data_IF_846779403037
#
_entry.id   IF_846779403037
#
_cell.length_a   1.000
_cell.length_b   1.000
_cell.length_c   1.000
_cell.angle_alpha   90.00
_cell.angle_beta   90.00
_cell.angle_gamma   90.00
#
_symmetry.space_group_name_H-M   'P 1'
#
loop_
_entity.id
_entity.type
_entity.pdbx_description
1 polymer ?
#
# COMPACT_ATOMS: atom_id res chain seq x y z
N UNK A 1 1.92 5.74 3.44
CA UNK A 1 2.01 5.03 2.19
C UNK A 1 2.80 4.98 1.16
N UNK A 2 3.40 6.03 0.62
CA UNK A 2 4.30 6.73 -0.43
C UNK A 2 5.90 5.83 0.02
N UNK A 3 6.05 5.69 1.44
CA UNK A 3 7.59 5.68 2.37
C UNK A 3 7.88 4.45 1.89
N UNK A 4 6.28 3.96 2.97
CA UNK A 4 6.19 2.30 2.29
C UNK A 4 6.39 1.41 1.39
N UNK A 5 5.66 1.95 0.54
CA UNK A 5 5.38 1.51 -1.31
C UNK A 5 7.08 1.32 -2.32
N UNK A 6 8.22 2.78 -1.52
CA UNK A 6 9.23 2.70 -1.90
C UNK A 6 10.15 2.16 -1.41
N UNK A 7 10.22 1.64 0.15
CA UNK A 7 11.30 0.77 0.72
C UNK A 7 10.51 -0.51 0.62
N UNK A 8 9.23 -1.03 0.45
CA UNK A 8 9.15 -2.41 -0.24
C UNK A 8 9.45 -2.14 -1.66
N UNK A 9 9.30 -1.28 -2.50
CA UNK A 9 9.85 -1.83 -3.96
C UNK A 9 11.82 -2.00 -3.84
N UNK A 10 12.39 -1.11 -3.19
CA UNK A 10 13.62 -1.19 -2.97
C UNK A 10 14.18 -2.44 -2.51
N UNK A 11 13.40 -3.21 -1.77
CA UNK A 11 14.61 -4.37 -1.02
C UNK A 11 13.59 -5.53 -1.98
N UNK A 12 12.47 -5.54 -2.74
CA UNK A 12 12.36 -6.42 -3.63
C UNK A 12 12.68 -6.40 -4.84
N UNK A 13 13.30 -5.22 -5.64
CA UNK A 13 13.62 -4.82 -6.94
C UNK A 13 15.03 -4.86 -7.07
N UNK A 14 15.67 -5.48 -5.84
CA UNK A 14 17.10 -6.02 -5.85
C UNK A 14 17.12 -7.54 -5.77
N UNK A 15 16.12 -8.49 -5.83
CA UNK A 15 15.74 -9.94 -5.48
C UNK A 15 15.21 -9.91 -6.80
N UNK A 16 14.78 -9.30 -7.89
CA UNK A 16 13.67 -9.17 -8.68
C UNK A 16 14.76 -9.54 -10.35
N UNK A 17 14.35 -10.92 -10.99
CA UNK A 17 15.26 -11.28 -12.20
C UNK A 17 14.95 -10.61 -13.33
N UNK A 18 15.23 -9.08 -13.30
CA UNK A 18 14.94 -8.29 -14.48
C UNK A 18 15.57 -9.11 -15.78
N UNK A 19 16.46 -9.29 -15.96
CA UNK A 19 16.92 -9.66 -17.20
C UNK A 19 15.85 -10.88 -18.11
N UNK A 20 15.58 -11.99 -17.06
CA UNK A 20 14.90 -12.66 -17.49
C UNK A 20 13.39 -12.31 -17.81
N UNK A 21 12.69 -11.34 -17.43
CA UNK A 21 11.45 -10.97 -16.83
C UNK A 21 11.62 -9.79 -18.59
N UNK A 22 12.94 -9.17 -18.94
CA UNK A 22 12.87 -8.33 -20.29
C UNK A 22 12.89 -9.06 -21.08
N UNK A 23 13.56 -10.68 -21.32
CA UNK A 23 13.88 -11.57 -22.00
C UNK A 23 12.49 -12.16 -22.38
N UNK A 24 11.26 -11.84 -21.58
CA UNK A 24 9.88 -12.40 -21.57
C UNK A 24 9.81 -13.75 -21.08
N UNK A 25 10.45 -13.92 -20.24
CA UNK A 25 10.22 -15.41 -19.36
C UNK A 25 8.75 -15.35 -19.14
N UNK A 26 8.20 -14.54 -17.87
CA UNK A 26 6.65 -14.41 -17.46
C UNK A 26 6.00 -14.34 -18.52
N UNK A 27 6.14 -13.84 -19.89
CA UNK A 27 5.36 -13.78 -20.67
C UNK A 27 5.00 -15.25 -21.46
N UNK A 28 5.86 -16.14 -21.42
CA UNK A 28 6.52 -16.97 -21.81
C UNK A 28 6.02 -18.39 -21.00
N UNK A 29 5.61 -17.88 -19.88
CA UNK A 29 5.40 -19.12 -18.88
C UNK A 29 6.56 -20.21 -18.36
N UNK A 30 8.35 -19.48 -18.90
CA UNK A 30 9.05 -19.87 -18.35
C UNK A 30 9.44 -19.58 -17.16
N UNK A 31 9.02 -18.58 -16.63
CA UNK A 31 9.44 -18.41 -15.19
C UNK A 31 9.19 -19.16 -14.05
N UNK A 32 9.65 -19.38 -12.93
CA UNK A 32 9.63 -20.43 -11.81
C UNK A 32 8.61 -19.94 -10.70
N UNK A 33 7.44 -19.86 -9.68
CA UNK A 33 6.49 -19.73 -9.37
C UNK A 33 6.88 -18.60 -7.81
N UNK A 34 8.53 -18.44 -7.91
CA UNK A 34 9.16 -17.59 -6.78
C UNK A 34 9.86 -16.07 -7.54
N UNK A 35 9.57 -16.52 -8.86
CA UNK A 35 10.44 -15.90 -9.64
C UNK A 35 8.67 -14.16 -10.41
N UNK A 36 7.32 -15.41 -9.95
CA UNK A 36 6.00 -15.25 -10.16
C UNK A 36 5.76 -14.35 -9.31
N UNK A 37 5.82 -15.03 -8.23
CA UNK A 37 5.59 -14.12 -6.63
C UNK A 37 6.10 -12.69 -6.76
N UNK A 38 7.59 -13.20 -7.13
CA UNK A 38 8.40 -11.69 -6.67
C UNK A 38 7.50 -10.85 -7.75
N UNK A 39 7.45 -11.07 -8.77
CA UNK A 39 6.77 -10.06 -10.30
C UNK A 39 5.30 -9.36 -9.57
N UNK A 40 5.17 -10.36 -8.42
CA UNK A 40 3.69 -9.65 -7.54
C UNK A 40 3.88 -9.22 -6.73
N UNK A 41 4.74 -9.56 -5.94
CA UNK A 41 5.01 -8.55 -4.86
C UNK A 41 5.77 -6.49 -5.57
N UNK A 42 6.04 -6.83 -6.94
CA UNK A 42 6.97 -5.15 -7.42
C UNK A 42 5.99 -4.50 -8.17
N UNK A 43 6.15 -4.89 -9.62
CA UNK A 43 5.53 -4.14 -10.70
C UNK A 43 4.18 -4.27 -10.68
N UNK A 44 3.83 -5.81 -10.96
CA UNK A 44 2.15 -6.39 -10.98
C UNK A 44 1.68 -5.78 -9.56
N UNK A 45 2.11 -5.69 -8.68
CA UNK A 45 1.17 -5.65 -7.55
C UNK A 45 0.85 -4.66 -6.68
N UNK A 46 0.66 -4.69 -5.39
CA UNK A 46 -0.33 -3.67 -4.42
C UNK A 46 0.89 -2.44 -4.42
N UNK A 47 1.90 -1.85 -5.08
CA UNK A 47 2.66 -1.15 -5.04
C UNK A 47 1.95 0.22 -5.73
N UNK A 48 1.93 -0.41 -7.04
CA UNK A 48 1.48 1.00 -7.64
C UNK A 48 0.05 1.60 -7.18
N UNK A 49 -0.81 0.80 -6.51
CA UNK A 49 -1.87 1.50 -5.90
C UNK A 49 -2.12 1.83 -4.63
N UNK A 50 -1.05 1.60 -3.84
CA UNK A 50 -0.14 2.32 -2.64
C UNK A 50 0.08 3.61 -2.42
N UNK A 51 1.23 3.38 -3.37
CA UNK A 51 1.35 4.96 -4.15
C UNK A 51 0.55 5.96 -4.31
N UNK A 52 0.05 5.39 -5.68
CA UNK A 52 -1.61 6.13 -6.13
C UNK A 52 -2.50 6.66 -4.89
N UNK A 53 -2.94 5.76 -3.80
CA UNK A 53 -3.74 5.95 -2.76
C UNK A 53 -2.89 6.99 -1.58
N UNK A 54 -1.71 7.07 -1.53
CA UNK A 54 -0.68 7.99 -0.74
C UNK A 54 -0.83 9.03 -0.90
N UNK A 55 -0.51 9.16 -2.65
CA UNK A 55 -0.55 10.68 -3.77
C UNK A 55 -2.46 11.28 -3.34
N UNK A 56 -3.14 11.07 -3.45
CA UNK A 56 -4.59 11.07 -3.39
C UNK A 56 -4.97 11.38 -1.93
N UNK A 57 -4.70 11.04 -0.91
CA UNK A 57 -4.74 11.08 0.25
C UNK A 57 -3.78 12.36 0.68
N UNK A 58 -2.70 12.29 0.36
CA UNK A 58 -2.04 13.65 0.57
C UNK A 58 -2.59 14.98 -0.53
N UNK A 59 -2.91 14.68 -1.46
CA UNK A 59 -3.46 15.58 -2.50
C UNK A 59 -4.94 16.28 -1.29
N UNK A 60 -5.64 15.38 -0.59
CA UNK A 60 -7.22 15.54 -0.73
C UNK A 60 -6.81 16.30 1.18
N UNK A 61 -5.42 16.16 1.87
CA UNK A 61 -5.51 16.54 2.89
C UNK A 61 -4.91 18.33 2.51
N UNK A 62 -3.70 18.38 1.55
CA UNK A 62 -3.27 19.70 0.74
C UNK A 62 -4.85 20.70 0.66
N UNK A 63 -5.54 20.27 -0.37
CA UNK A 63 -6.68 20.61 -0.24
C UNK A 63 -8.27 20.66 1.13
N UNK A 64 -7.37 20.54 2.17
CA UNK A 64 -8.63 20.74 3.14
C UNK A 64 -9.68 19.64 2.95
N UNK A 65 -9.78 18.72 2.06
CA UNK A 65 -10.80 17.89 2.15
C UNK A 65 -10.47 16.79 2.90
N UNK A 66 -11.85 15.85 3.51
CA UNK A 66 -11.28 14.48 4.55
C UNK A 66 -11.61 13.37 3.56
N UNK A 67 -10.69 12.42 3.57
CA UNK A 67 -10.61 11.16 3.30
C UNK A 67 -12.06 10.38 4.17
N UNK A 68 -12.54 9.78 3.04
CA UNK A 68 -13.71 9.09 4.19
C UNK A 68 -12.86 7.77 4.90
N UNK A 69 -13.77 8.06 6.39
CA UNK A 69 -13.48 6.97 7.09
C UNK A 69 -12.92 5.31 6.85
N UNK A 70 -14.16 4.51 6.06
CA UNK A 70 -13.73 3.82 6.05
C UNK A 70 -12.32 2.99 5.09
N UNK A 71 -11.75 4.17 4.52
CA UNK A 71 -10.51 4.00 3.81
C UNK A 71 -9.54 3.33 4.65
N UNK A 72 -9.34 4.22 6.14
CA UNK A 72 -8.38 3.64 7.21
C UNK A 72 -8.61 2.50 7.89
N UNK A 73 -9.81 2.15 8.29
CA UNK A 73 -10.18 0.84 9.07
C UNK A 73 -10.24 -0.74 7.49
N UNK A 74 -10.39 -0.25 6.05
CA UNK A 74 -10.14 -1.18 5.39
C UNK A 74 -8.51 -1.76 5.35
N UNK A 75 -7.91 -0.90 4.96
CA UNK A 75 -6.10 -0.66 4.98
C UNK A 75 -6.04 -1.50 6.42
N UNK A 76 -6.44 -0.94 7.67
CA UNK A 76 -5.99 -2.11 8.98
C UNK A 76 -6.40 -3.13 9.41
N UNK A 77 -7.80 -3.80 8.49
CA UNK A 77 -8.41 -4.68 8.59
C UNK A 77 -7.71 -5.71 7.19
N UNK A 78 -7.15 -4.98 6.62
CA UNK A 78 -6.63 -5.55 5.26
C UNK A 78 -5.19 -6.26 5.59
N UNK A 79 -4.11 -5.30 6.02
CA UNK A 79 -2.81 -5.27 6.99
C UNK A 79 -3.11 -6.35 8.57
N UNK A 80 -4.17 -6.48 8.95
CA UNK A 80 -4.45 -7.55 9.98
C UNK A 80 -4.79 -8.87 9.28
N UNK A 81 -5.08 -9.35 8.35
CA UNK A 81 -5.41 -10.60 7.52
C UNK A 81 -4.26 -11.01 6.98
N UNK A 82 -3.37 -9.84 6.10
CA UNK A 82 -2.24 -10.31 5.44
C UNK A 82 -0.85 -10.87 6.56
N UNK A 83 -0.93 -10.01 7.74
CA UNK A 83 0.15 -10.82 9.09
C UNK A 83 -0.53 -12.07 9.62
N UNK A 84 -1.98 -12.38 9.67
CA UNK A 84 -2.17 -13.65 10.42
C UNK A 84 -1.91 -14.44 9.68
N UNK A 85 -2.32 -14.18 7.84
CA UNK A 85 -1.89 -15.51 6.86
C UNK A 85 -0.38 -15.58 6.77
N UNK A 86 0.36 -14.79 6.57
CA UNK A 86 1.68 -14.93 6.04
C UNK A 86 2.89 -14.24 7.38
N UNK A 87 2.63 -14.10 8.67
CA UNK A 87 2.98 -13.93 9.78
C UNK A 87 3.89 -12.14 9.39
N UNK A 88 4.37 -11.98 10.64
CA UNK A 88 5.22 -10.69 11.20
C UNK A 88 5.79 -10.26 10.19
N UNK A 89 5.36 -9.23 8.99
CA UNK A 89 6.14 -8.86 7.75
C UNK A 89 5.79 -7.20 7.77
N UNK A 90 6.44 -6.97 6.69
CA UNK A 90 5.86 -5.56 6.09
C UNK A 90 4.54 -4.77 6.30
N UNK A 91 3.89 -5.74 6.12
CA UNK A 91 2.31 -5.44 6.32
C UNK A 91 1.59 -4.39 7.43
N UNK A 92 2.67 -5.29 9.00
CA UNK A 92 2.75 -4.59 10.25
C UNK A 92 2.94 -3.06 10.16
N UNK A 93 3.49 -2.24 8.95
CA UNK A 93 4.07 -0.56 8.85
C UNK A 93 2.62 -0.12 8.02
N UNK A 94 1.00 -1.18 7.72
CA UNK A 94 -0.09 -0.33 7.23
C UNK A 94 -0.73 0.31 8.25
N UNK A 95 0.14 -0.66 9.75
CA UNK A 95 -0.95 -0.04 11.02
C UNK A 95 -0.67 1.55 11.19
N UNK A 96 0.16 2.60 10.37
CA UNK A 96 0.51 3.56 10.82
C UNK A 96 -0.53 4.40 10.17
N UNK A 97 -0.64 4.44 8.65
CA UNK A 97 -1.70 5.20 7.96
C UNK A 97 -3.02 5.01 8.17
N UNK A 98 -2.97 3.73 8.56
CA UNK A 98 -4.97 2.96 8.72
C UNK A 98 -4.98 4.05 10.59
N UNK A 99 -4.14 4.20 11.13
CA UNK A 99 -4.67 5.01 12.57
C UNK A 99 -4.88 6.50 12.04
N UNK A 100 -3.58 6.93 11.02
CA UNK A 100 -3.60 8.03 11.31
C UNK A 100 -5.20 8.76 10.34
N UNK A 101 -5.78 7.78 9.38
CA UNK A 101 -6.82 8.16 8.83
C UNK A 101 -8.04 8.22 9.58
N UNK A 102 -8.05 7.02 10.37
CA UNK A 102 -8.86 6.68 11.34
C UNK A 102 -9.04 8.02 12.37
N UNK A 103 -7.97 8.06 12.94
CA UNK A 103 -7.55 9.57 14.17
C UNK A 103 -7.87 10.50 13.29
N UNK A 104 -7.70 11.04 11.83
CA UNK A 104 -8.10 12.17 11.15
C UNK A 104 -9.58 12.09 11.07
N UNK A 105 -10.34 10.78 10.71
CA UNK A 105 -11.83 10.92 10.87
C UNK A 105 -12.42 10.91 12.46
N UNK A 106 -12.27 10.35 13.07
CA UNK A 106 -12.58 10.68 14.50
C UNK A 106 -12.63 12.52 14.97
N UNK A 107 -11.47 13.36 14.76
CA UNK A 107 -10.72 13.87 14.82
C UNK A 107 -12.01 15.13 14.07
N UNK A 108 -12.26 15.02 13.09
CA UNK A 108 -13.04 15.70 11.98
C UNK A 108 -14.23 15.68 12.62
N UNK A 109 -14.92 14.63 13.30
CA UNK A 109 -16.37 14.27 13.17
C UNK A 109 -16.63 14.95 14.94
N UNK A 110 -15.06 15.01 15.75
CA UNK A 110 -15.32 15.96 17.07
C UNK A 110 -15.41 17.54 17.08
N UNK A 111 -14.83 17.82 15.97
CA UNK A 111 -15.22 19.29 15.20
C UNK A 111 -15.88 19.51 13.87
N UNK A 112 -17.07 19.28 13.38
CA UNK A 112 -17.60 20.18 13.27
C UNK A 112 -17.09 21.61 12.65
N UNK A 113 -16.60 21.81 11.57
CA UNK A 113 -16.35 23.51 11.63
C UNK A 113 -17.90 24.26 11.68
N UNK A 114 -18.16 25.31 12.09
CA UNK A 114 -18.99 25.33 12.62
C UNK A 114 -19.52 26.37 11.29
N UNK A 115 -20.15 26.09 10.17
CA UNK A 115 -20.39 26.94 9.42
C UNK A 115 -21.13 28.33 9.62
N UNK A 116 -19.90 29.42 8.99
CA UNK A 116 -20.15 30.76 9.16
C UNK A 116 -20.69 30.94 7.97
#
# INVERSE_FOLDING_TARGET
>A
MILIAVAHTAVFARLAPWSSWLAGDLRNRAADSDSVATFWALPGGFVVVLVLLGLLVARAGRQGQNVPGYVGWVILAWGALAVSLIGPSGFLLAAVPAGLLIAANITARRHPRASS
#
